data_IF_751312461531
#
_entry.id   IF_751312461531
#
_cell.length_a   1.000
_cell.length_b   1.000
_cell.length_c   1.000
_cell.angle_alpha   90.00
_cell.angle_beta   90.00
_cell.angle_gamma   90.00
#
_symmetry.space_group_name_H-M   'P 1'
#
loop_
_entity.id
_entity.type
_entity.pdbx_description
1 polymer ?
#
# COMPACT_ATOMS: atom_id res chain seq x y z
N UNK A 1 8.44 -1.08 15.35
CA UNK A 1 6.84 -1.71 15.12
C UNK A 1 6.77 -3.13 14.41
N UNK A 2 6.53 -3.69 16.00
CA UNK A 2 6.23 -5.17 15.92
C UNK A 2 5.44 -5.94 15.18
N UNK A 3 4.20 -5.28 14.92
CA UNK A 3 3.52 -5.96 13.67
C UNK A 3 3.59 -5.28 12.94
N UNK A 4 4.22 -4.34 12.11
CA UNK A 4 4.68 -4.57 10.79
C UNK A 4 6.18 -5.28 10.31
N UNK A 5 6.93 -5.65 11.27
CA UNK A 5 7.55 -6.76 10.98
C UNK A 5 7.14 -8.59 10.81
N UNK A 6 6.11 -8.94 11.60
CA UNK A 6 5.33 -9.69 11.43
C UNK A 6 4.61 -9.53 10.38
N UNK A 7 3.92 -8.86 9.89
CA UNK A 7 3.25 -8.43 8.53
C UNK A 7 4.34 -8.82 7.10
N UNK A 8 5.45 -8.30 7.56
CA UNK A 8 6.63 -8.85 6.25
C UNK A 8 6.86 -10.06 6.09
N UNK A 9 6.54 -11.13 7.22
CA UNK A 9 6.69 -12.82 7.34
C UNK A 9 5.73 -13.29 6.45
N UNK A 10 4.42 -13.00 6.56
CA UNK A 10 3.43 -13.27 6.20
C UNK A 10 2.91 -13.68 4.30
N UNK A 11 2.98 -14.46 3.92
CA UNK A 11 3.27 -15.23 2.97
C UNK A 11 1.64 -15.46 1.89
N UNK A 12 1.06 -14.55 1.31
CA UNK A 12 -0.14 -14.50 0.70
C UNK A 12 -0.26 -15.63 -0.78
N UNK A 13 -1.33 -16.35 -0.69
CA UNK A 13 -1.52 -17.11 -1.96
C UNK A 13 -1.37 -16.07 -2.87
N UNK A 14 -1.53 -16.54 -4.23
CA UNK A 14 -1.57 -15.52 -5.72
C UNK A 14 -2.97 -15.36 -5.64
N UNK A 15 -3.06 -14.06 -6.04
CA UNK A 15 -4.85 -13.64 -6.23
C UNK A 15 -4.87 -13.47 -7.59
N UNK A 16 -6.41 -14.07 -7.85
CA UNK A 16 -7.35 -14.13 -8.98
C UNK A 16 -7.83 -13.00 -9.16
N UNK A 17 -7.64 -12.48 -10.47
CA UNK A 17 -8.00 -11.27 -11.37
C UNK A 17 -9.40 -11.28 -11.04
N UNK A 18 -9.96 -9.37 -10.20
CA UNK A 18 -11.66 -9.14 -10.01
C UNK A 18 -12.29 -8.27 -10.51
N UNK A 19 -11.14 -7.76 -11.86
CA UNK A 19 -12.09 -6.44 -12.64
C UNK A 19 -12.19 -6.79 -13.78
N UNK A 20 -12.61 -6.30 -15.02
CA UNK A 20 -12.74 -6.19 -16.03
C UNK A 20 -11.54 -5.79 -17.19
N UNK A 21 -10.46 -5.52 -16.51
CA UNK A 21 -9.52 -4.67 -17.48
C UNK A 21 -8.87 -5.00 -18.48
N UNK A 22 -8.56 -5.03 -19.63
CA UNK A 22 -7.54 -5.38 -20.55
C UNK A 22 -5.84 -4.73 -20.16
N UNK A 23 -5.41 -6.07 -19.66
CA UNK A 23 -3.95 -6.28 -19.22
C UNK A 23 -2.97 -5.85 -20.76
N UNK A 24 -3.32 -5.57 -21.39
CA UNK A 24 -2.73 -5.32 -22.61
C UNK A 24 -2.69 -3.98 -22.78
N UNK A 25 -3.63 -3.24 -23.28
CA UNK A 25 -4.04 -1.62 -23.01
C UNK A 25 -3.30 -1.30 -21.61
N UNK A 26 -3.28 -1.85 -20.45
CA UNK A 26 -3.12 -1.46 -19.36
C UNK A 26 -1.54 -1.26 -19.52
N UNK A 27 -0.54 -2.45 -20.24
CA UNK A 27 0.60 -2.23 -20.28
C UNK A 27 1.46 -0.84 -20.94
N UNK A 28 0.64 -0.30 -21.73
CA UNK A 28 1.16 1.31 -22.92
C UNK A 28 1.10 2.09 -21.16
N UNK A 29 -0.29 1.98 -20.53
CA UNK A 29 -0.50 3.23 -19.42
C UNK A 29 0.12 2.85 -18.33
N UNK A 30 0.91 1.99 -17.91
CA UNK A 30 1.79 1.27 -16.75
C UNK A 30 3.38 2.02 -17.45
N UNK A 31 3.67 2.64 -18.59
CA UNK A 31 4.99 2.84 -18.84
C UNK A 31 5.22 3.90 -18.11
N UNK A 32 4.27 5.03 -17.78
CA UNK A 32 4.06 6.39 -16.66
C UNK A 32 4.82 5.73 -15.25
N UNK A 33 4.48 4.70 -14.74
CA UNK A 33 4.55 4.08 -13.69
C UNK A 33 6.12 3.22 -13.16
N UNK A 34 6.66 3.02 -14.18
CA UNK A 34 7.79 1.79 -14.51
C UNK A 34 8.82 2.89 -13.62
N UNK A 35 9.43 4.46 -13.67
CA UNK A 35 10.30 4.91 -13.16
C UNK A 35 10.68 5.09 -11.41
N UNK A 36 8.96 5.16 -11.03
CA UNK A 36 8.82 5.48 -10.02
C UNK A 36 8.86 3.42 -9.16
N UNK A 37 7.42 3.24 -9.44
CA UNK A 37 7.33 1.75 -9.07
C UNK A 37 8.53 0.24 -9.27
N UNK A 38 9.25 0.80 -10.69
CA UNK A 38 9.82 -0.50 -11.32
C UNK A 38 9.21 -1.00 -12.54
N UNK A 39 9.76 -1.97 -13.45
CA UNK A 39 9.15 -2.64 -14.41
C UNK A 39 8.35 -3.79 -14.08
N UNK A 40 8.15 -4.56 -12.61
CA UNK A 40 7.68 -5.25 -12.58
C UNK A 40 6.83 -4.95 -11.22
N UNK A 41 6.78 -3.79 -10.93
CA UNK A 41 5.92 -3.14 -9.65
C UNK A 41 6.79 -3.24 -8.58
N UNK A 42 7.81 -4.19 -8.45
CA UNK A 42 8.82 -3.83 -7.11
C UNK A 42 8.92 -3.26 -6.55
N UNK A 43 8.50 -1.65 -6.95
CA UNK A 43 8.49 -0.17 -5.88
C UNK A 43 10.19 0.31 -5.93
N UNK A 44 10.44 1.33 -5.42
CA UNK A 44 11.92 1.91 -5.27
C UNK A 44 11.94 2.70 -3.70
N UNK A 45 12.42 2.41 -2.98
CA UNK A 45 12.43 2.63 -1.42
C UNK A 45 12.86 4.30 -1.50
N UNK A 46 14.04 4.40 -2.08
CA UNK A 46 14.71 5.76 -2.65
C UNK A 46 14.22 7.37 -2.94
N UNK A 47 12.90 6.51 -3.80
CA UNK A 47 11.67 7.67 -4.53
C UNK A 47 10.73 7.47 -3.45
N UNK A 48 10.93 6.68 -2.51
CA UNK A 48 9.54 6.37 -1.51
C UNK A 48 8.43 5.70 -2.43
N UNK A 49 8.78 4.64 -3.81
CA UNK A 49 7.68 5.06 -4.31
C UNK A 49 7.66 2.71 -3.79
N UNK A 50 5.95 2.48 -3.22
CA UNK A 50 5.76 1.66 -2.95
C UNK A 50 5.75 0.18 -3.65
N UNK A 51 6.09 -0.87 -3.45
CA UNK A 51 6.13 -1.96 -4.47
C UNK A 51 3.91 -2.15 -4.69
N UNK A 52 4.18 -2.64 -5.73
CA UNK A 52 2.62 -2.46 -6.06
C UNK A 52 2.27 -3.79 -6.87
N UNK A 53 3.34 -4.59 -6.90
CA UNK A 53 3.40 -6.05 -7.40
C UNK A 53 2.74 -7.05 -6.09
N UNK A 54 1.58 -7.72 -6.80
CA UNK A 54 1.02 -8.87 -5.77
C UNK A 54 -0.07 -7.96 -4.75
N UNK A 55 -0.89 -6.78 -5.24
CA UNK A 55 -1.77 -6.55 -5.13
C UNK A 55 -2.92 -6.52 -5.50
N UNK A 56 -4.22 -6.84 -5.47
CA UNK A 56 -5.08 -7.08 -5.59
C UNK A 56 -5.56 -5.92 -6.48
N UNK A 57 -6.19 -6.44 -8.02
CA UNK A 57 -6.47 -5.26 -8.74
C UNK A 57 -7.57 -4.31 -8.36
N UNK A 58 -8.77 -4.94 -8.01
CA UNK A 58 -9.45 -4.11 -7.39
C UNK A 58 -9.61 -2.82 -6.72
N UNK A 59 -8.12 -3.54 -5.38
CA UNK A 59 -7.34 -2.56 -4.54
C UNK A 59 -6.88 -1.31 -5.26
N UNK A 60 -6.03 -1.72 -6.49
CA UNK A 60 -5.03 -1.20 -7.06
C UNK A 60 -5.95 0.68 -7.76
N UNK A 61 -7.14 -0.08 -8.65
CA UNK A 61 -8.58 0.07 -9.24
C UNK A 61 -8.86 1.73 -8.41
N UNK A 62 -8.95 0.94 -7.10
CA UNK A 62 -9.71 1.74 -5.75
C UNK A 62 -8.70 2.82 -5.37
N UNK A 63 -7.35 2.46 -5.36
CA UNK A 63 -6.52 3.67 -4.91
C UNK A 63 -5.71 4.80 -6.06
N UNK A 64 -5.62 4.24 -7.51
CA UNK A 64 -6.00 5.27 -8.32
C UNK A 64 -7.24 6.25 -8.41
N UNK A 65 -7.98 5.29 -8.31
CA UNK A 65 -9.68 6.40 -8.27
C UNK A 65 -9.57 7.45 -7.24
N UNK A 66 -8.95 6.89 -6.15
CA UNK A 66 -8.92 7.88 -5.18
C UNK A 66 -7.50 8.69 -4.86
N UNK A 67 -6.88 9.02 -5.55
CA UNK A 67 -5.73 9.76 -6.17
C UNK A 67 -6.12 10.83 -6.53
N UNK A 68 -6.99 10.17 -8.44
CA UNK A 68 -7.14 11.05 -9.03
C UNK A 68 -8.49 11.93 -8.69
N UNK A 69 -9.51 11.53 -7.35
CA UNK A 69 -10.27 12.05 -7.22
C UNK A 69 -9.73 12.84 -6.03
N UNK A 70 -8.49 13.06 -5.49
CA UNK A 70 -8.49 14.08 -4.50
C UNK A 70 -8.42 13.24 -3.06
N UNK A 71 -9.39 12.14 -2.88
CA UNK A 71 -9.31 11.63 -1.75
C UNK A 71 -8.47 11.43 -1.03
N UNK A 72 -7.29 10.81 -1.63
CA UNK A 72 -5.76 10.47 -1.09
C UNK A 72 -4.48 11.18 -1.83
N UNK A 73 -3.60 11.62 -1.25
CA UNK A 73 -2.68 12.96 -1.73
C UNK A 73 -2.98 14.17 -1.54
N UNK A 74 -4.31 14.55 -1.05
CA UNK A 74 -4.79 15.60 -0.43
C UNK A 74 -4.14 16.83 0.74
N UNK A 75 -4.27 15.76 1.71
CA UNK A 75 -3.16 16.18 3.07
C UNK A 75 -1.73 16.91 2.73
N UNK A 76 -1.50 18.09 3.03
CA UNK A 76 -0.20 18.64 3.10
C UNK A 76 0.80 17.73 3.41
N UNK A 77 0.78 17.00 4.59
CA UNK A 77 1.65 16.17 5.03
C UNK A 77 1.58 14.70 4.04
N UNK A 78 0.77 14.59 2.83
CA UNK A 78 0.97 13.31 2.43
C UNK A 78 1.75 13.56 1.13
N UNK A 79 3.46 13.75 1.15
CA UNK A 79 4.14 14.14 -0.12
C UNK A 79 3.89 13.65 -0.86
N UNK A 80 4.05 12.12 -0.56
CA UNK A 80 3.88 10.87 -1.39
C UNK A 80 2.65 10.54 -2.20
N UNK A 81 1.89 10.55 -1.92
CA UNK A 81 0.65 10.40 -2.36
C UNK A 81 0.34 11.96 -3.00
N UNK A 82 0.61 13.38 -2.82
CA UNK A 82 0.22 14.28 -3.69
C UNK A 82 1.56 14.08 -4.98
N UNK A 83 2.45 13.12 -4.68
CA UNK A 83 3.39 13.09 -6.67
C UNK A 83 2.46 11.77 -7.14
N UNK A 84 1.71 11.06 -6.26
CA UNK A 84 0.67 10.02 -7.08
C UNK A 84 -0.22 10.48 -7.68
N UNK A 85 -1.15 11.88 -7.37
CA UNK A 85 -1.86 12.32 -7.91
C UNK A 85 -1.93 12.83 -9.59
N UNK A 86 -1.52 13.38 -9.85
CA UNK A 86 -0.87 13.97 -10.99
C UNK A 86 -0.37 12.49 -12.09
N UNK A 87 0.13 11.54 -11.25
CA UNK A 87 0.04 10.31 -12.39
C UNK A 87 -1.20 9.59 -12.30
N UNK A 88 -2.37 9.45 -11.16
CA UNK A 88 -3.55 8.80 -11.78
C UNK A 88 -4.43 9.87 -12.22
N UNK A 89 -3.81 11.10 -12.57
CA UNK A 89 -4.62 11.88 -13.51
C UNK A 89 -4.29 11.96 -14.74
N UNK A 90 -3.36 11.41 -14.92
CA UNK A 90 -3.10 10.75 -16.57
C UNK A 90 -3.72 9.50 -17.30
N UNK A 91 -4.52 8.77 -16.57
CA UNK A 91 -4.93 7.82 -16.81
C UNK A 91 -6.59 8.15 -17.46
N UNK A 92 -6.90 8.32 -18.66
CA UNK A 92 -8.07 9.44 -18.90
C UNK A 92 -9.44 9.06 -18.52
N UNK A 93 -9.77 7.42 -18.14
CA UNK A 93 -11.02 7.36 -17.58
C UNK A 93 -11.19 6.32 -16.57
N UNK A 94 -11.91 5.87 -16.69
CA UNK A 94 -11.86 4.24 -15.36
C UNK A 94 -11.54 3.48 -16.24
N UNK A 95 -12.17 2.79 -17.35
CA UNK A 95 -11.79 2.05 -17.97
C UNK A 95 -10.04 2.09 -18.27
N UNK A 96 -9.17 2.94 -18.23
CA UNK A 96 -7.74 3.32 -18.58
C UNK A 96 -7.26 2.92 -16.84
N UNK A 97 -8.04 3.04 -15.90
CA UNK A 97 -7.57 2.91 -14.24
C UNK A 97 -7.87 1.23 -14.24
N UNK A 98 -8.92 0.89 -15.04
CA UNK A 98 -9.10 -0.51 -15.01
C UNK A 98 -8.02 -1.62 -15.85
N UNK A 99 -7.79 -1.06 -16.95
CA UNK A 99 -6.82 -1.53 -17.80
C UNK A 99 -5.14 -1.88 -17.26
N UNK A 100 -4.76 -0.67 -16.13
CA UNK A 100 -3.79 -0.45 -15.61
C UNK A 100 -3.51 -1.62 -14.69
N UNK A 101 -4.82 -1.65 -13.65
CA UNK A 101 -4.54 -2.30 -12.60
C UNK A 101 -5.11 -3.72 -12.63
N UNK A 102 -5.54 -4.19 -13.87
CA UNK A 102 -5.33 -5.03 -14.28
C UNK A 102 -4.04 -5.63 -14.94
N UNK A 103 -3.24 -4.87 -15.37
CA UNK A 103 -1.80 -5.42 -15.79
C UNK A 103 -0.75 -5.56 -14.64
N UNK A 104 -0.77 -4.62 -14.23
CA UNK A 104 -0.45 -4.56 -12.59
C UNK A 104 -0.51 -5.90 -11.93
N UNK A 105 -1.73 -6.32 -11.77
CA UNK A 105 -1.78 -8.04 -10.79
C UNK A 105 -1.66 -9.18 -11.75
N UNK A 106 -1.08 -8.57 -13.10
CA UNK A 106 -0.16 -9.83 -13.63
C UNK A 106 1.51 -10.05 -12.53
N UNK A 107 1.67 -8.86 -12.44
CA UNK A 107 2.62 -8.89 -11.62
C UNK A 107 3.13 -10.08 -10.15
N UNK A 108 3.95 -10.71 -10.69
CA UNK A 108 4.60 -11.66 -9.40
C UNK A 108 4.37 -11.18 -8.04
N UNK A 109 4.06 -11.72 -6.87
CA UNK A 109 4.34 -10.82 -5.58
C UNK A 109 5.54 -11.59 -5.11
N UNK A 110 6.76 -11.87 -6.03
CA UNK A 110 7.91 -12.14 -5.44
C UNK A 110 8.18 -12.33 -4.49
N UNK A 111 9.06 -13.16 -3.49
CA UNK A 111 9.85 -12.98 -1.85
C UNK A 111 10.40 -11.55 -2.42
N UNK A 112 10.12 -10.65 -1.86
CA UNK A 112 11.14 -9.50 -1.70
C UNK A 112 12.24 -9.96 -0.83
N UNK A 113 13.16 -10.29 -1.34
CA UNK A 113 14.39 -10.11 -0.40
C UNK A 113 14.98 -9.15 0.63
N UNK A 114 14.64 -8.94 1.69
CA UNK A 114 14.78 -8.30 2.56
C UNK A 114 16.32 -7.45 2.64
N UNK A 115 16.21 -6.82 1.62
CA UNK A 115 17.88 -6.17 2.11
C UNK A 115 18.15 -5.33 3.25
N UNK A 116 18.53 -5.58 3.78
CA UNK A 116 19.33 -4.84 5.42
C UNK A 116 19.89 -4.07 4.93
N UNK A 117 19.25 -2.74 3.98
CA UNK A 117 20.06 -1.72 4.05
C UNK A 117 19.88 -0.20 5.08
N UNK A 118 20.84 -0.23 5.92
CA UNK A 118 20.80 1.15 6.85
C UNK A 118 19.96 2.59 5.65
N UNK A 119 19.13 3.04 6.74
CA UNK A 119 19.11 3.95 6.42
C UNK A 119 18.96 5.42 6.63
N UNK A 120 19.75 6.19 5.68
CA UNK A 120 20.30 7.60 5.05
C UNK A 120 18.58 8.27 5.53
N UNK A 121 19.15 9.61 6.01
CA UNK A 121 18.23 10.43 6.55
C UNK A 121 17.43 11.09 5.06
N UNK A 122 16.04 11.16 4.77
CA UNK A 122 15.35 11.78 4.16
C UNK A 122 15.33 13.06 4.73
N UNK A 123 14.95 14.17 4.08
CA UNK A 123 14.17 15.51 4.39
C UNK A 123 13.43 15.51 5.39
N UNK A 124 13.25 16.63 6.08
CA UNK A 124 12.60 16.31 7.24
C UNK A 124 10.57 16.78 7.57
N UNK A 125 9.83 16.04 6.83
CA UNK A 125 8.42 16.52 6.43
C UNK A 125 8.45 14.99 6.27
N UNK A 126 8.36 13.95 6.87
CA UNK A 126 7.93 12.72 6.48
C UNK A 126 8.13 11.96 8.13
N UNK A 127 7.03 11.48 7.94
CA UNK A 127 6.76 10.58 9.59
C UNK A 127 8.11 9.34 9.49
N UNK A 128 8.98 9.73 10.43
CA UNK A 128 10.53 9.17 9.79
C UNK A 128 9.67 7.44 10.49
N UNK A 129 9.67 6.52 9.68
CA UNK A 129 9.63 5.13 10.31
C UNK A 129 10.83 4.23 10.38
N UNK A 130 11.31 4.07 11.64
CA UNK A 130 12.11 3.18 11.95
C UNK A 130 11.66 1.77 12.19
N UNK A 131 11.71 0.58 11.43
CA UNK A 131 11.34 -0.40 11.55
C UNK A 131 12.28 -1.39 12.14
N UNK A 132 12.23 -1.22 13.78
CA UNK A 132 12.99 -1.86 14.76
C UNK A 132 11.92 -2.63 15.50
N UNK A 133 12.17 -4.40 15.75
CA UNK A 133 11.17 -4.96 16.67
C UNK A 133 10.93 -6.45 16.09
N UNK A 134 10.51 -6.61 17.29
CA UNK A 134 10.28 -8.60 17.05
C UNK A 134 9.06 -9.00 16.27
N UNK A 135 9.09 -9.50 14.61
CA UNK A 135 7.91 -10.53 14.83
C UNK A 135 6.97 -10.93 15.36
N UNK A 136 7.68 -11.83 16.31
CA UNK A 136 7.22 -13.00 16.98
C UNK A 136 6.24 -12.35 18.43
N UNK A 137 6.88 -10.99 18.94
CA UNK A 137 5.91 -10.14 19.64
C UNK A 137 4.70 -9.18 18.76
N UNK A 138 5.40 -9.15 16.86
CA UNK A 138 4.36 -8.54 16.26
C UNK A 138 3.01 -9.46 16.25
N UNK A 139 3.34 -10.77 16.07
CA UNK A 139 1.84 -12.06 15.78
C UNK A 139 0.91 -11.44 17.19
N UNK A 140 1.07 -11.52 18.41
CA UNK A 140 0.35 -10.80 19.36
C UNK A 140 -0.68 -9.59 18.73
N UNK A 141 0.17 -8.27 18.13
CA UNK A 141 -0.48 -7.27 17.78
C UNK A 141 -1.44 -7.58 16.92
N UNK A 142 -1.39 -8.32 15.63
CA UNK A 142 -1.61 -8.16 14.44
C UNK A 142 -2.97 -9.16 14.57
N UNK A 143 -3.38 -9.91 15.84
CA UNK A 143 -4.37 -10.56 16.03
C UNK A 143 -5.70 -9.68 15.69
N UNK A 144 -5.37 -7.92 16.11
CA UNK A 144 -6.93 -6.62 15.77
C UNK A 144 -7.17 -7.11 14.18
N UNK A 145 -6.42 -7.06 13.28
CA UNK A 145 -5.78 -6.91 12.16
C UNK A 145 -6.73 -8.01 11.09
N UNK A 146 -6.48 -9.21 11.75
CA UNK A 146 -7.10 -10.71 10.78
C UNK A 146 -8.38 -10.65 10.72
N UNK A 147 -9.04 -10.25 11.42
CA UNK A 147 -10.94 -10.32 11.14
C UNK A 147 -11.35 -9.39 9.57
N UNK A 148 -10.28 -8.69 9.22
CA UNK A 148 -10.47 -8.05 8.23
C UNK A 148 -9.24 -8.52 6.76
N UNK A 149 -7.83 -8.55 7.32
CA UNK A 149 -6.93 -8.52 6.54
C UNK A 149 -6.56 -9.72 6.41
N UNK A 150 -7.36 -10.75 7.16
CA UNK A 150 -7.03 -12.58 7.48
C UNK A 150 -5.52 -12.79 7.85
N UNK A 151 -5.82 -13.96 8.69
CA UNK A 151 -4.58 -14.57 9.22
C UNK A 151 -3.11 -15.14 8.93
N UNK A 152 -3.11 -14.81 7.19
CA UNK A 152 -2.27 -14.23 6.30
C UNK A 152 -1.91 -13.54 5.73
N UNK A 153 -2.48 -11.96 5.70
CA UNK A 153 -2.47 -10.78 5.25
C UNK A 153 -3.27 -10.94 4.04
N UNK A 154 -3.79 -11.78 3.76
CA UNK A 154 -4.63 -11.97 1.93
C UNK A 154 -5.32 -10.59 1.95
N UNK A 155 -6.05 -10.71 2.55
CA UNK A 155 -6.95 -8.99 2.79
C UNK A 155 -8.17 -9.91 2.45
N UNK A 156 -9.44 -9.29 2.18
CA UNK A 156 -10.87 -9.52 2.20
C UNK A 156 -11.89 -8.63 0.94
N UNK A 157 -11.86 -8.75 -0.28
CA UNK A 157 -12.88 -8.22 -1.13
C UNK A 157 -13.96 -7.56 -0.35
N UNK A 158 -14.74 -8.84 -0.24
CA UNK A 158 -16.08 -7.92 0.97
C UNK A 158 -15.83 -7.26 1.76
N UNK A 159 -14.90 -7.53 2.09
CA UNK A 159 -14.82 -6.25 3.38
C UNK A 159 -14.09 -5.05 2.81
N UNK A 160 -13.91 -4.94 1.81
CA UNK A 160 -12.62 -3.93 1.09
C UNK A 160 -11.42 -4.16 1.87
N UNK A 161 -10.75 -4.80 2.65
CA UNK A 161 -9.34 -4.88 3.04
C UNK A 161 -8.66 -5.72 2.41
N UNK A 162 -7.81 -4.19 1.89
CA UNK A 162 -6.35 -5.56 1.05
C UNK A 162 -5.55 -6.46 1.27
N UNK A 163 -4.78 -6.52 0.92
CA UNK A 163 -3.68 -7.66 1.29
C UNK A 163 -2.23 -6.90 1.43
N UNK A 164 -2.20 -7.09 2.62
CA UNK A 164 -0.86 -6.96 3.58
C UNK A 164 0.65 -7.19 3.46
N UNK A 165 -0.30 -9.03 3.05
CA UNK A 165 1.51 -9.69 2.95
C UNK A 165 1.66 -9.85 1.55
N UNK A 166 3.30 -9.87 1.96
CA UNK A 166 4.42 -9.39 0.98
C UNK A 166 4.59 -7.89 0.34
N UNK A 167 3.80 -7.18 1.64
CA UNK A 167 3.95 -5.49 0.97
C UNK A 167 5.17 -5.35 1.66
N UNK A 168 5.98 -4.19 1.71
CA UNK A 168 7.44 -3.65 2.40
C UNK A 168 7.17 -3.50 3.83
N UNK A 169 7.86 -3.59 4.53
CA UNK A 169 7.90 -3.41 5.81
C UNK A 169 8.20 -1.84 6.46
N UNK A 170 8.69 -0.61 5.16
CA UNK A 170 9.16 0.53 5.56
C UNK A 170 7.51 1.40 4.92
N UNK A 171 6.79 0.76 4.13
CA UNK A 171 5.66 1.21 3.33
C UNK A 171 4.29 0.64 4.66
N UNK A 172 4.10 -0.06 4.99
CA UNK A 172 3.35 -0.52 6.17
C UNK A 172 3.30 0.21 7.44
N UNK A 173 4.75 0.43 7.89
CA UNK A 173 4.83 0.74 8.74
C UNK A 173 4.69 2.61 8.93
N UNK A 174 4.88 3.26 7.49
CA UNK A 174 4.26 4.22 7.03
C UNK A 174 2.89 4.45 6.64
N UNK A 175 2.08 3.74 6.19
CA UNK A 175 1.17 3.19 5.69
C UNK A 175 -0.18 4.03 7.34
N UNK A 176 0.70 2.96 8.39
CA UNK A 176 -0.04 2.95 9.52
C UNK A 176 0.20 4.42 10.68
N UNK A 177 1.41 4.62 10.36
CA UNK A 177 1.52 6.36 10.86
C UNK A 177 0.77 7.32 10.31
N UNK A 178 0.18 7.25 8.89
CA UNK A 178 -0.30 8.22 8.58
C UNK A 178 -2.00 7.83 8.56
N UNK A 179 -2.14 7.04 8.88
CA UNK A 179 -3.41 6.67 9.46
C UNK A 179 -4.25 6.99 10.99
N UNK A 180 -2.56 6.69 11.75
CA UNK A 180 -2.60 7.26 13.62
C UNK A 180 -2.82 8.50 13.28
N UNK A 181 -2.35 9.63 12.57
CA UNK A 181 -1.97 11.16 12.85
C UNK A 181 -2.77 11.97 12.01
N UNK A 182 -3.96 10.84 11.18
CA UNK A 182 -4.96 11.53 10.50
C UNK A 182 -4.39 11.90 9.12
N UNK A 183 -3.10 11.98 8.50
CA UNK A 183 -2.74 11.72 7.01
C UNK A 183 -3.92 11.08 6.30
N UNK A 184 -4.02 10.11 6.55
CA UNK A 184 -5.11 8.93 5.62
C UNK A 184 -6.16 8.69 6.49
N UNK A 185 -7.34 8.39 5.82
CA UNK A 185 -8.58 8.13 6.65
C UNK A 185 -9.20 9.48 7.02
N UNK A 186 -8.29 10.64 6.28
CA UNK A 186 -9.57 12.01 7.22
C UNK A 186 -10.48 12.96 6.07
N UNK A 187 -10.42 12.18 4.84
CA UNK A 187 -11.39 12.36 3.93
C UNK A 187 -12.56 12.09 4.11
N UNK A 188 -13.83 12.56 3.96
CA UNK A 188 -15.52 12.44 3.82
C UNK A 188 -15.66 11.10 3.40
N UNK A 189 -14.49 11.08 1.99
CA UNK A 189 -15.17 9.62 1.27
C UNK A 189 -14.35 8.93 1.42
N UNK A 190 -13.05 9.11 1.70
CA UNK A 190 -12.09 7.43 2.27
C UNK A 190 -13.00 6.99 3.23
N UNK A 191 -14.18 6.69 3.27
CA UNK A 191 -14.98 5.64 4.39
C UNK A 191 -13.79 4.19 4.63
N UNK A 192 -13.16 3.62 3.91
CA UNK A 192 -11.76 2.41 3.88
C UNK A 192 -11.04 2.66 5.00
N UNK A 193 -10.63 3.70 4.40
CA UNK A 193 -9.77 4.04 5.58
C UNK A 193 -9.67 5.27 6.65
N UNK A 194 -11.04 5.64 6.73
CA UNK A 194 -11.79 6.38 8.22
C UNK A 194 -11.57 5.29 8.93
N UNK A 195 -11.84 3.89 7.85
CA UNK A 195 -11.78 2.44 9.46
C UNK A 195 -10.77 2.08 10.07
N UNK A 196 -9.37 2.36 9.39
CA UNK A 196 -8.27 2.13 9.25
C UNK A 196 -7.83 3.01 10.82
N UNK A 197 -8.18 4.67 10.31
CA UNK A 197 -8.00 5.08 11.52
C UNK A 197 -7.68 4.53 13.21
N UNK A 198 -8.96 4.15 13.52
CA UNK A 198 -8.51 3.31 15.00
C UNK A 198 -8.12 2.25 14.98
N UNK A 199 -7.93 1.44 13.61
CA UNK A 199 -7.20 0.31 14.35
C UNK A 199 -5.47 0.61 14.04
N UNK A 200 -5.26 1.71 13.49
CA UNK A 200 -4.14 2.36 13.76
C UNK A 200 -3.56 2.90 15.02
N UNK A 201 -4.46 3.78 15.74
CA UNK A 201 -4.52 4.01 17.20
C UNK A 201 -4.45 3.18 17.87
N UNK A 202 -4.98 2.05 18.58
CA UNK A 202 -4.73 0.95 19.22
C UNK A 202 -3.32 0.32 19.29
N UNK A 203 -2.70 0.32 18.16
CA UNK A 203 -0.65 0.40 17.91
C UNK A 203 -0.65 1.31 19.09
N UNK A 204 -0.37 1.33 20.05
CA UNK A 204 -0.31 2.19 21.54
C UNK A 204 1.55 3.24 21.33
N UNK A 205 1.87 2.79 20.61
CA UNK A 205 3.55 3.13 20.30
C UNK A 205 4.14 2.79 19.11
N UNK A 206 5.51 2.97 18.39
CA UNK A 206 6.28 2.45 17.75
C UNK A 206 6.94 1.89 17.76
N UNK A 207 6.86 0.77 19.19
CA UNK A 207 7.00 -0.17 19.08
C UNK A 207 6.19 -1.55 19.50
N UNK A 208 5.14 -1.28 19.36
CA UNK A 208 3.72 -1.90 19.54
C UNK A 208 3.63 -2.58 17.83
#
# INVERSE_FOLDING_TARGET
NKVVRFIGTLNGTPLKPTINGNAEAGKTSYMTCIACHGAEGEGNKALNAPKIAGLPDWYIARQLHSFKKGIRGSHQKDIYGMQMRPMAMTLANDEAIDNVASYISTFSAGVSSASTESVEAAPASTVAVNVSGSAEKGKTSYAVCVSCHGVNGAGNKVLNAPRISGQQEWYVARQLANFKVGIRGSHEEDVYGQQMRPMAMILANEQA
#
